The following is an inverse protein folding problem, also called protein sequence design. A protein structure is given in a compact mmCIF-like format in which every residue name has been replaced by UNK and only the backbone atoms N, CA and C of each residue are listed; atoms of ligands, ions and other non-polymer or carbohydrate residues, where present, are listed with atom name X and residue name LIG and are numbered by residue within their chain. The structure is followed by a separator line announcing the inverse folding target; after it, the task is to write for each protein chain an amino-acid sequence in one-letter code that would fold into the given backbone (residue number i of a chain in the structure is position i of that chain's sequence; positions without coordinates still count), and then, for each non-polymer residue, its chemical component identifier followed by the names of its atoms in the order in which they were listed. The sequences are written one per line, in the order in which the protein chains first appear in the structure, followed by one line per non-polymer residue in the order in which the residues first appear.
data_IF_874492186422
#
_entry.id   IF_874492186422
#
_cell.length_a   1.000
_cell.length_b   1.000
_cell.length_c   1.000
_cell.angle_alpha   90.00
_cell.angle_beta   90.00
_cell.angle_gamma   90.00
#
_symmetry.space_group_name_H-M   'P 1'
#
loop_
_entity.id
_entity.type
_entity.pdbx_description
1 polymer ?
#
# COMPACT_ATOMS: atom_id res chain seq x y z
N UNK A 1 54.23 2.44 -9.83
CA UNK A 1 53.75 1.33 -9.20
C UNK A 1 53.27 0.60 -9.80
N UNK A 2 53.33 -0.99 -10.26
CA UNK A 2 52.90 -1.98 -11.04
C UNK A 2 51.72 -1.86 -10.43
N UNK A 3 50.35 -1.96 -10.88
CA UNK A 3 48.91 -2.53 -10.78
C UNK A 3 49.02 -3.82 -10.55
N UNK A 4 49.15 -4.39 -8.85
CA UNK A 4 48.88 -5.41 -8.47
C UNK A 4 47.40 -6.08 -9.42
N UNK A 5 47.95 -7.00 -10.25
CA UNK A 5 46.85 -8.06 -10.94
C UNK A 5 45.83 -8.84 -9.80
N UNK A 6 44.78 -7.85 -9.90
CA UNK A 6 43.78 -8.50 -9.07
C UNK A 6 43.01 -10.01 -9.35
N UNK A 7 42.62 -10.75 -8.51
CA UNK A 7 42.23 -11.91 -8.76
C UNK A 7 40.78 -11.92 -9.55
N UNK A 8 40.68 -12.97 -10.54
CA UNK A 8 38.94 -12.73 -11.57
C UNK A 8 38.05 -12.74 -10.23
N UNK A 9 38.49 -13.83 -9.10
CA UNK A 9 36.59 -14.37 -8.35
C UNK A 9 36.32 -13.04 -7.66
N UNK A 10 37.25 -11.74 -7.35
CA UNK A 10 36.60 -10.50 -6.85
C UNK A 10 36.10 -9.85 -7.49
N UNK A 11 35.88 -9.93 -9.35
CA UNK A 11 35.11 -8.64 -9.59
C UNK A 11 33.49 -9.99 -9.73
N UNK A 12 34.16 -11.64 -10.01
CA UNK A 12 32.79 -12.29 -9.61
C UNK A 12 32.26 -12.10 -8.34
N UNK A 13 32.70 -12.12 -7.10
CA UNK A 13 32.18 -11.94 -6.46
C UNK A 13 31.56 -10.55 -6.30
N UNK A 14 31.77 -9.58 -6.34
CA UNK A 14 31.16 -8.18 -6.38
C UNK A 14 29.92 -8.08 -7.29
N UNK A 15 29.33 -8.90 -8.49
CA UNK A 15 28.67 -9.46 -9.23
C UNK A 15 27.99 -10.09 -8.28
N UNK A 16 27.82 -11.14 -8.29
CA UNK A 16 27.06 -11.87 -7.17
C UNK A 16 26.09 -11.13 -6.03
N UNK A 17 27.58 -10.45 -5.65
CA UNK A 17 26.75 -9.97 -3.77
C UNK A 17 25.93 -8.50 -4.51
N UNK A 18 26.54 -7.89 -5.79
CA UNK A 18 25.25 -6.92 -6.10
C UNK A 18 23.99 -7.24 -6.82
N UNK A 19 23.76 -8.30 -7.54
CA UNK A 19 22.68 -8.98 -7.45
C UNK A 19 21.53 -9.70 -6.54
N UNK A 20 22.51 -10.72 -5.99
CA UNK A 20 21.96 -11.03 -4.45
C UNK A 20 21.13 -9.41 -3.62
N UNK A 21 21.97 -8.17 -3.46
CA UNK A 21 21.24 -7.34 -2.92
C UNK A 21 19.85 -6.60 -3.57
N UNK A 22 20.45 -7.21 -5.03
CA UNK A 22 19.06 -6.62 -5.92
C UNK A 22 17.95 -7.18 -5.64
N UNK A 23 18.29 -8.70 -5.52
CA UNK A 23 17.06 -9.05 -5.37
C UNK A 23 16.48 -9.16 -3.82
N UNK A 24 17.16 -8.67 -3.17
CA UNK A 24 17.06 -8.49 -1.56
C UNK A 24 16.01 -7.32 -1.19
N UNK A 25 16.54 -6.39 -2.16
CA UNK A 25 15.83 -5.33 -2.23
C UNK A 25 14.78 -5.33 -3.02
N UNK A 26 14.21 -6.08 -3.78
CA UNK A 26 13.03 -6.38 -4.07
C UNK A 26 12.11 -6.48 -4.24
N UNK A 27 12.39 -7.48 -2.57
CA UNK A 27 11.88 -8.00 -1.71
C UNK A 27 11.67 -6.88 -0.41
N UNK A 28 12.49 -6.42 -0.43
CA UNK A 28 12.25 -5.21 0.77
C UNK A 28 11.86 -3.73 0.52
N UNK A 29 11.48 -3.55 -0.53
CA UNK A 29 10.94 -2.49 -1.10
C UNK A 29 9.49 -2.24 -0.87
N UNK A 30 8.78 -3.49 -1.50
CA UNK A 30 7.44 -4.20 -1.07
C UNK A 30 6.91 -3.92 0.14
N UNK A 31 7.77 -4.61 1.16
CA UNK A 31 7.30 -5.26 2.51
C UNK A 31 7.58 -4.04 3.44
N UNK A 32 8.51 -2.84 2.92
CA UNK A 32 8.86 -1.59 3.20
C UNK A 32 7.54 -1.16 2.96
N UNK A 33 6.98 -0.82 1.89
CA UNK A 33 5.35 -0.13 1.52
C UNK A 33 4.28 -0.52 2.28
N UNK A 34 4.35 -2.26 2.49
CA UNK A 34 3.37 -3.02 2.91
C UNK A 34 3.05 -2.51 4.62
N UNK A 35 4.32 -2.47 5.35
CA UNK A 35 4.68 -1.74 6.80
C UNK A 35 3.98 -0.69 6.45
N UNK A 36 4.42 0.20 6.00
CA UNK A 36 3.68 1.67 5.75
C UNK A 36 2.03 1.01 5.55
N UNK A 37 1.67 0.87 4.75
CA UNK A 37 0.01 0.67 4.61
C UNK A 37 -0.65 0.19 5.60
N UNK A 38 0.09 -0.99 6.50
CA UNK A 38 -0.72 -1.38 7.96
C UNK A 38 -0.11 -0.47 8.95
N UNK A 39 0.18 0.34 8.65
CA UNK A 39 0.22 1.63 10.17
C UNK A 39 -1.51 1.40 10.53
N UNK A 40 -1.67 2.24 12.18
CA UNK A 40 -2.88 2.27 12.06
C UNK A 40 -4.06 3.37 11.50
N UNK A 41 -3.38 4.41 10.73
CA UNK A 41 -4.35 4.92 10.13
C UNK A 41 -4.47 4.37 8.96
N UNK A 42 -3.52 4.38 7.86
CA UNK A 42 -3.70 3.35 7.14
C UNK A 42 -4.70 2.16 6.74
N UNK A 43 -3.95 1.28 7.30
CA UNK A 43 -4.74 0.01 7.64
C UNK A 43 -6.47 0.17 8.02
N UNK A 44 -7.04 1.05 8.90
CA UNK A 44 -8.18 1.64 9.61
C UNK A 44 -9.02 2.41 8.18
N UNK A 45 -8.15 2.82 7.34
CA UNK A 45 -9.07 3.84 6.34
C UNK A 45 -8.94 2.35 5.18
N UNK A 46 -7.87 1.42 4.87
CA UNK A 46 -8.56 0.81 4.04
C UNK A 46 -9.39 -0.50 4.24
N UNK A 47 -9.03 -0.77 5.48
CA UNK A 47 -10.26 -1.44 6.23
C UNK A 47 -12.11 -0.95 5.97
N UNK A 48 -12.12 0.45 6.54
CA UNK A 48 -13.06 1.27 6.15
C UNK A 48 -13.44 1.60 4.64
N UNK A 49 -12.74 1.35 3.89
CA UNK A 49 -13.21 1.73 2.71
C UNK A 49 -13.58 0.03 1.71
N UNK A 50 -12.87 -0.45 2.06
CA UNK A 50 -13.53 -2.43 1.85
C UNK A 50 -15.05 -2.71 2.54
N UNK A 51 -15.08 -2.71 3.42
CA UNK A 51 -16.36 -3.07 4.52
C UNK A 51 -17.70 -1.45 3.78
N UNK A 52 -17.15 -0.24 3.81
CA UNK A 52 -17.64 0.13 3.25
C UNK A 52 -18.56 0.31 1.98
N UNK A 53 -17.65 0.37 1.35
CA UNK A 53 -17.81 -0.99 -0.16
C UNK A 53 -18.64 -1.90 -0.62
N UNK A 54 -18.34 -3.06 0.43
CA UNK A 54 -19.08 -4.16 0.69
C UNK A 54 -20.66 -4.11 1.52
N UNK A 55 -20.69 -2.77 1.55
CA UNK A 55 -22.14 -2.70 2.44
C UNK A 55 -23.13 -1.89 2.06
N UNK A 56 -22.03 -1.50 0.46
CA UNK A 56 -22.99 -0.04 -0.24
C UNK A 56 -23.19 -0.53 -2.03
N UNK A 57 -24.10 -1.92 -2.08
CA UNK A 57 -24.39 -2.03 -3.35
C UNK A 57 -24.33 -0.93 -4.48
N UNK A 58 -24.63 -0.06 -4.33
CA UNK A 58 -25.06 1.00 -5.19
C UNK A 58 -24.20 1.73 -5.34
N UNK A 59 -22.81 1.91 -4.83
CA UNK A 59 -21.70 2.50 -4.82
C UNK A 59 -21.65 3.39 -3.43
N UNK A 60 -20.14 4.06 -3.30
CA UNK A 60 -20.25 5.03 -1.65
C UNK A 60 -20.98 5.92 -1.75
N UNK A 61 -21.08 6.66 -2.84
CA UNK A 61 -21.85 8.02 -3.24
C UNK A 61 -23.61 7.91 -2.93
N UNK A 62 -23.75 7.18 -3.44
CA UNK A 62 -25.40 6.17 -3.39
C UNK A 62 -26.03 6.87 -2.18
N UNK A 63 -27.00 7.68 -2.32
CA UNK A 63 -28.58 8.41 -1.04
C UNK A 63 -28.74 7.14 -0.72
N UNK A 64 -28.86 6.37 -1.19
CA UNK A 64 -29.63 5.10 -0.95
C UNK A 64 -29.33 4.27 0.67
N UNK A 65 -30.01 4.04 1.73
CA UNK A 65 -29.59 3.95 2.89
C UNK A 65 -29.31 4.83 3.76
N UNK A 66 -28.45 6.43 2.97
CA UNK A 66 -28.04 7.48 4.13
C UNK A 66 -29.56 8.03 4.10
N UNK A 67 -30.23 8.19 3.51
CA UNK A 67 -31.91 8.64 3.52
C UNK A 67 -32.57 8.47 4.56
N UNK A 68 -32.24 6.88 4.94
CA UNK A 68 -33.50 6.30 5.55
C UNK A 68 -32.81 6.55 7.28
N UNK A 69 -31.03 6.48 7.13
CA UNK A 69 -30.67 7.00 8.46
C UNK A 69 -31.07 8.74 8.59
N UNK A 70 -30.63 9.94 7.77
CA UNK A 70 -31.14 10.97 8.04
C UNK A 70 -32.59 11.15 8.19
N UNK A 71 -33.51 10.15 7.75
CA UNK A 71 -35.32 10.65 8.34
C UNK A 71 -34.78 10.34 9.67
N UNK A 72 -34.62 8.93 10.08
CA UNK A 72 -34.37 8.44 11.48
C UNK A 72 -33.82 9.55 12.85
N UNK A 73 -32.59 10.19 12.54
CA UNK A 73 -32.15 10.98 12.95
C UNK A 73 -32.59 12.18 13.11
N UNK A 74 -33.44 12.80 12.38
CA UNK A 74 -34.02 13.72 12.72
C UNK A 74 -35.29 13.65 12.90
N UNK A 75 -35.99 12.27 13.50
CA UNK A 75 -37.05 12.26 14.37
C UNK A 75 -36.15 12.15 15.84
N UNK A 76 -34.89 11.30 15.79
CA UNK A 76 -35.05 11.11 17.27
C UNK A 76 -33.84 11.85 17.59
N UNK A 77 -33.13 12.95 16.99
CA UNK A 77 -31.89 13.57 17.15
C UNK A 77 -30.37 13.31 17.17
N UNK A 78 -30.58 11.88 17.44
CA UNK A 78 -29.44 11.05 17.02
C UNK A 78 -29.90 9.81 17.36
N UNK A 79 -28.61 8.93 16.10
CA UNK A 79 -29.00 6.81 16.06
C UNK A 79 -27.67 6.48 16.23
N UNK A 80 -28.53 5.51 17.13
CA UNK A 80 -26.97 4.42 17.74
C UNK A 80 -27.19 3.53 16.67
N UNK A 81 -26.04 3.31 15.50
CA UNK A 81 -25.91 2.18 14.26
C UNK A 81 -25.01 1.51 14.80
N UNK A 82 -26.30 0.00 15.35
CA UNK A 82 -24.77 -1.01 15.75
C UNK A 82 -24.39 -1.79 14.47
N UNK A 83 -22.97 -1.61 13.87
CA UNK A 83 -22.63 -2.58 12.95
C UNK A 83 -21.35 -3.40 13.82
N UNK A 84 -21.55 -5.18 13.43
CA UNK A 84 -20.82 -5.91 13.94
C UNK A 84 -20.67 -5.96 15.42
N UNK A 85 -21.28 -5.78 16.26
CA UNK A 85 -21.22 -5.40 17.61
C UNK A 85 -20.58 -3.99 18.01
N UNK A 86 -20.37 -3.08 17.05
CA UNK A 86 -19.69 -1.71 16.98
C UNK A 86 -21.21 -0.83 17.25
N UNK A 87 -21.46 -0.34 18.22
CA UNK A 87 -21.93 1.12 18.48
C UNK A 87 -21.50 2.54 17.79
N UNK A 88 -22.07 3.06 16.49
CA UNK A 88 -21.96 4.02 16.22
C UNK A 88 -22.84 5.41 16.67
N UNK A 89 -22.44 6.30 17.44
CA UNK A 89 -23.90 7.07 17.30
C UNK A 89 -23.64 8.53 16.04
N UNK A 90 -24.66 8.27 15.16
CA UNK A 90 -24.79 9.46 14.22
C UNK A 90 -25.96 10.27 14.77
N UNK A 91 -25.26 11.68 15.12
CA UNK A 91 -25.90 12.86 15.36
C UNK A 91 -26.63 13.91 14.40
N UNK A 92 -27.37 14.32 14.42
CA UNK A 92 -27.72 15.45 13.29
C UNK A 92 -27.06 16.21 12.97
N UNK A 93 -25.87 16.76 13.40
CA UNK A 93 -24.73 17.54 12.77
C UNK A 93 -24.03 16.61 12.06
N UNK A 94 -24.31 15.38 11.49
CA UNK A 94 -23.30 14.59 10.80
C UNK A 94 -24.20 14.77 9.63
N UNK A 95 -25.40 14.04 10.02
CA UNK A 95 -26.28 13.63 8.81
C UNK A 95 -26.83 15.30 8.17
N UNK A 96 -26.66 16.28 8.25
CA UNK A 96 -26.19 17.88 7.94
C UNK A 96 -25.09 17.90 7.07
N UNK A 97 -24.00 17.75 7.61
CA UNK A 97 -23.12 18.06 7.01
C UNK A 97 -22.02 17.00 6.19
N UNK A 98 -22.62 15.92 6.96
CA UNK A 98 -21.49 14.80 5.87
C UNK A 98 -22.10 14.32 4.45
N UNK A 99 -21.65 13.87 3.74
CA UNK A 99 -22.25 13.42 2.31
C UNK A 99 -22.14 11.94 2.48
N UNK A 100 -23.28 11.52 1.59
CA UNK A 100 -23.47 10.35 1.81
C UNK A 100 -21.93 8.96 2.05
N UNK A 101 -20.88 9.20 1.19
CA UNK A 101 -19.84 8.54 1.29
C UNK A 101 -18.94 9.06 2.34
N UNK A 102 -19.21 9.79 3.41
CA UNK A 102 -18.52 10.41 4.68
C UNK A 102 -19.10 9.53 5.71
N UNK A 103 -20.49 9.96 5.81
CA UNK A 103 -21.38 9.00 6.57
C UNK A 103 -20.67 7.53 6.72
N UNK A 104 -21.18 6.96 5.62
CA UNK A 104 -20.90 5.50 5.44
C UNK A 104 -19.24 5.25 6.15
N UNK A 105 -18.84 6.27 5.76
CA UNK A 105 -16.86 5.69 5.77
C UNK A 105 -16.95 6.43 7.76
N UNK A 106 -17.73 7.11 7.89
CA UNK A 106 -17.93 7.19 9.52
C UNK A 106 -18.21 6.09 10.32
N UNK A 107 -19.41 5.23 9.53
CA UNK A 107 -19.90 4.19 10.31
C UNK A 107 -18.92 3.15 10.03
N UNK A 108 -18.61 2.70 8.94
CA UNK A 108 -17.33 1.56 8.36
C UNK A 108 -16.12 1.60 9.59
N UNK A 109 -15.80 3.06 9.97
CA UNK A 109 -14.19 3.71 10.28
C UNK A 109 -14.44 3.04 11.50
N UNK A 110 -15.70 3.19 12.83
CA UNK A 110 -15.83 2.50 14.09
C UNK A 110 -15.68 0.71 14.04
N UNK A 111 -15.93 0.31 13.20
CA UNK A 111 -16.06 -1.22 12.93
C UNK A 111 -14.04 -1.25 12.55
N UNK A 112 -14.12 -0.62 11.67
CA UNK A 112 -12.60 -1.00 11.20
C UNK A 112 -11.73 -0.81 12.44
N UNK A 113 -12.00 0.27 13.07
CA UNK A 113 -11.06 0.50 14.53
C UNK A 113 -10.70 -0.62 15.31
N UNK A 114 -12.17 -1.15 14.99
CA UNK A 114 -12.19 -2.46 16.28
C UNK A 114 -11.64 -3.57 15.49
N UNK A 115 -11.44 -3.94 14.16
CA UNK A 115 -11.05 -4.96 13.66
C UNK A 115 -9.89 -4.66 13.15
N UNK A 116 -9.33 -4.11 12.82
CA UNK A 116 -7.97 -3.57 12.95
C UNK A 116 -7.47 -3.79 14.29
N UNK A 117 -7.51 -3.60 15.39
CA UNK A 117 -7.22 -3.94 16.73
C UNK A 117 -7.27 -5.50 17.18
N UNK A 118 -8.23 -5.89 17.10
CA UNK A 118 -8.96 -7.42 17.24
C UNK A 118 -8.53 -8.42 16.20
N UNK A 119 -8.64 -7.83 15.20
CA UNK A 119 -8.09 -8.87 13.85
C UNK A 119 -9.96 -9.48 13.56
N UNK A 120 -10.08 -10.69 12.73
CA UNK A 120 -11.26 -11.26 12.10
C UNK A 120 -11.09 -12.04 13.42
N UNK A 121 -10.73 -13.17 14.15
CA UNK A 121 -10.57 -13.99 15.27
C UNK A 121 -11.00 -13.24 16.44
N UNK A 122 -10.63 -11.99 16.86
CA UNK A 122 -10.64 -11.40 18.41
C UNK A 122 -12.38 -10.65 17.87
N UNK A 123 -12.66 -10.25 16.58
CA UNK A 123 -14.31 -9.93 16.09
C UNK A 123 -14.97 -11.28 16.58
N UNK A 124 -15.04 -12.24 16.13
CA UNK A 124 -15.61 -13.38 16.22
C UNK A 124 -16.05 -13.75 17.62
N UNK A 125 -14.98 -13.98 18.79
CA UNK A 125 -14.87 -14.39 19.94
C UNK A 125 -15.10 -13.13 20.44
N UNK A 126 -15.50 -11.77 20.03
CA UNK A 126 -16.64 -10.95 20.74
C UNK A 126 -18.22 -10.93 20.86
N UNK A 127 -18.29 -11.30 19.66
CA UNK A 127 -19.80 -11.75 19.55
C UNK A 127 -20.34 -13.04 19.58
N UNK A 128 -19.19 -14.07 20.63
CA UNK A 128 -19.59 -14.96 20.91
C UNK A 128 -20.27 -16.13 19.46
N UNK A 129 -19.17 -15.89 18.78
CA UNK A 129 -19.31 -16.63 17.46
C UNK A 129 -19.25 -18.30 18.18
N UNK A 130 -19.39 -19.22 17.28
CA UNK A 130 -19.04 -20.96 17.47
C UNK A 130 -17.78 -20.88 16.44
N UNK A 131 -17.27 -21.56 17.18
CA UNK A 131 -16.23 -22.42 16.07
C UNK A 131 -15.88 -22.42 14.33
N UNK A 132 -17.02 -22.72 13.90
CA UNK A 132 -17.23 -22.73 12.49
C UNK A 132 -17.71 -21.52 11.85
N UNK A 133 -18.70 -20.77 12.52
CA UNK A 133 -18.63 -19.03 12.51
C UNK A 133 -16.91 -18.22 12.41
N UNK A 134 -15.96 -18.71 13.86
CA UNK A 134 -15.27 -17.78 13.38
C UNK A 134 -14.25 -18.31 12.29
N UNK A 135 -14.21 -19.46 12.36
CA UNK A 135 -13.17 -20.24 10.57
C UNK A 135 -14.04 -19.60 9.44
N UNK A 136 -15.14 -19.33 9.10
CA UNK A 136 -15.66 -18.48 8.33
C UNK A 136 -15.57 -16.92 8.17
N UNK A 137 -15.58 -16.53 9.33
CA UNK A 137 -15.02 -14.81 9.59
C UNK A 137 -13.62 -14.87 9.29
N UNK A 138 -12.63 -15.53 9.90
CA UNK A 138 -11.52 -15.75 8.94
C UNK A 138 -11.16 -15.97 7.34
N UNK A 139 -11.92 -16.63 7.32
CA UNK A 139 -11.36 -17.18 5.58
C UNK A 139 -12.21 -15.66 5.02
N UNK A 140 -13.73 -15.63 5.14
CA UNK A 140 -14.17 -14.45 4.29
C UNK A 140 -13.32 -12.64 4.48
N UNK A 141 -12.20 -12.86 5.35
CA UNK A 141 -12.13 -11.89 6.10
C UNK A 141 -10.36 -12.03 5.61
N UNK A 142 -9.67 -13.00 4.45
CA UNK A 142 -8.51 -13.23 4.59
C UNK A 142 -7.99 -12.05 3.93
N UNK A 143 -8.64 -11.48 2.73
CA UNK A 143 -8.03 -10.15 2.15
C UNK A 143 -7.69 -9.11 3.18
N UNK A 144 -8.14 -9.03 4.14
CA UNK A 144 -8.22 -7.97 5.19
C UNK A 144 -7.21 -8.01 6.45
N UNK A 145 -6.30 -9.17 6.46
CA UNK A 145 -5.92 -9.67 7.34
C UNK A 145 -4.46 -9.25 7.25
N UNK A 146 -3.88 -8.65 6.30
CA UNK A 146 -2.43 -7.90 6.01
C UNK A 146 -2.44 -6.59 6.99
N UNK A 147 -3.67 -5.86 7.27
CA UNK A 147 -4.00 -4.46 7.18
C UNK A 147 -4.70 -4.64 8.89
N UNK A 148 -4.51 -5.95 9.11
CA UNK A 148 -4.65 -5.80 10.92
C UNK A 148 -3.52 -5.29 12.09
N UNK A 149 -3.93 -5.09 13.22
CA UNK A 149 -2.54 -5.02 13.90
C UNK A 149 -1.51 -6.22 13.49
N UNK A 150 -1.82 -7.55 13.76
CA UNK A 150 -0.68 -8.31 13.89
C UNK A 150 -0.30 -8.25 12.73
N UNK A 151 -0.95 -8.59 11.43
CA UNK A 151 -0.34 -7.91 9.94
C UNK A 151 0.94 -7.30 9.80
N UNK A 152 0.51 -5.80 10.72
CA UNK A 152 1.37 -4.97 10.63
C UNK A 152 2.82 -5.09 11.48
N UNK A 153 2.27 -6.24 12.48
CA UNK A 153 3.90 -6.71 13.41
C UNK A 153 4.03 -7.89 12.38
N UNK A 154 3.83 -8.14 11.57
CA UNK A 154 3.87 -9.66 11.08
C UNK A 154 5.34 -8.65 9.95
N UNK A 155 4.34 -7.78 9.13
CA UNK A 155 5.30 -6.83 8.26
C UNK A 155 6.59 -6.04 9.00
N UNK A 156 6.21 -5.76 9.76
CA UNK A 156 7.58 -4.95 10.42
C UNK A 156 8.89 -6.15 10.95
N UNK A 157 8.88 -7.10 11.59
CA UNK A 157 9.41 -8.10 11.74
C UNK A 157 10.08 -8.86 10.40
N UNK A 158 9.18 -8.73 9.03
CA UNK A 158 9.87 -9.43 8.15
C UNK A 158 10.62 -8.26 7.22
N UNK A 159 10.14 -7.20 7.80
CA UNK A 159 11.31 -5.67 7.24
C UNK A 159 12.23 -5.47 8.23
N UNK A 160 12.60 -5.95 9.48
CA UNK A 160 13.31 -5.95 10.45
C UNK A 160 14.42 -7.16 9.95
N UNK A 161 14.22 -8.13 9.04
CA UNK A 161 14.90 -9.54 8.82
C UNK A 161 15.71 -8.82 7.50
N UNK A 162 14.68 -8.23 6.58
CA UNK A 162 14.99 -8.01 5.01
C UNK A 162 16.33 -6.90 5.06
N UNK A 163 16.00 -5.81 5.71
CA UNK A 163 16.67 -4.79 6.51
C UNK A 163 18.13 -4.91 7.06
N UNK A 164 17.95 -6.30 7.33
CA UNK A 164 19.33 -6.89 8.35
C UNK A 164 20.43 -7.63 6.95
N UNK A 165 19.67 -8.36 6.02
CA UNK A 165 20.21 -8.85 5.34
C UNK A 165 20.54 -7.95 4.01
N UNK A 166 20.08 -7.15 3.72
CA UNK A 166 20.13 -6.32 2.89
C UNK A 166 21.85 -5.27 3.19
N UNK A 167 21.77 -4.44 4.66
CA UNK A 167 22.97 -4.25 5.19
C UNK A 167 23.91 -5.23 5.23
N UNK A 168 24.04 -6.26 5.46
CA UNK A 168 25.18 -6.95 5.21
C UNK A 168 25.41 -7.36 3.68
N UNK A 169 24.43 -7.18 2.65
CA UNK A 169 24.79 -7.77 1.04
C UNK A 169 25.37 -6.11 0.74
N UNK A 170 25.26 -5.24 1.34
CA UNK A 170 25.39 -3.82 0.91
C UNK A 170 26.83 -3.68 1.19
N UNK A 171 27.40 -3.93 2.61
CA UNK A 171 28.68 -4.06 3.11
C UNK A 171 29.41 -4.98 1.97
N UNK A 172 29.15 -6.30 1.92
CA UNK A 172 29.84 -7.05 0.68
C UNK A 172 29.94 -6.48 -0.59
N UNK A 173 29.06 -5.79 -1.47
CA UNK A 173 29.29 -4.82 -2.29
C UNK A 173 30.00 -3.97 -2.22
N UNK A 174 30.49 -3.42 -0.95
CA UNK A 174 31.19 -1.86 -1.15
C UNK A 174 32.78 -2.75 -0.61
N UNK A 175 32.19 -4.16 0.17
CA UNK A 175 34.14 -4.76 0.38
C UNK A 175 34.64 -5.55 -1.47
N UNK A 176 33.77 -5.59 -1.61
CA UNK A 176 34.33 -5.99 -3.14
C UNK A 176 34.39 -4.71 -4.22
N UNK A 177 33.75 -3.83 -3.87
CA UNK A 177 34.20 -2.48 -4.51
C UNK A 177 35.41 -1.81 -4.37
N UNK A 178 35.99 -1.01 -5.76
CA UNK A 178 37.52 -0.29 -5.35
C UNK A 178 37.14 0.76 -5.48
N UNK A 179 37.86 2.21 -4.85
CA UNK A 179 37.56 3.45 -4.99
C UNK A 179 36.29 3.98 -4.90
N UNK A 180 36.17 4.88 -5.88
CA UNK A 180 34.54 5.18 -5.97
C UNK A 180 33.70 3.89 -6.69
N UNK A 181 33.98 2.76 -6.93
CA UNK A 181 33.11 1.70 -7.26
C UNK A 181 32.37 1.71 -6.29
N UNK A 182 32.81 1.98 -5.10
CA UNK A 182 31.99 1.79 -3.54
C UNK A 182 30.58 2.14 -3.14
N UNK A 183 30.79 3.42 -4.34
CA UNK A 183 29.37 4.04 -3.78
C UNK A 183 28.77 3.75 -5.31
N UNK A 184 29.49 4.19 -6.04
CA UNK A 184 28.76 3.60 -7.64
C UNK A 184 27.92 2.34 -7.98
N UNK A 185 28.46 1.70 -7.16
CA UNK A 185 27.88 0.10 -7.55
C UNK A 185 26.49 0.33 -6.63
N UNK A 186 26.59 0.50 -4.97
CA UNK A 186 25.38 0.13 -4.56
C UNK A 186 24.27 1.12 -5.60
N UNK A 187 24.66 2.55 -5.38
CA UNK A 187 24.00 3.70 -6.04
C UNK A 187 23.02 3.06 -7.42
N UNK A 188 24.16 2.09 -8.73
CA UNK A 188 23.17 1.91 -9.77
C UNK A 188 21.92 0.50 -9.20
N UNK A 189 22.47 -0.09 -8.20
CA UNK A 189 21.28 -0.93 -7.52
C UNK A 189 20.30 -0.89 -7.12
N UNK A 190 20.54 0.56 -6.32
CA UNK A 190 19.10 1.17 -5.94
C UNK A 190 18.27 1.98 -6.74
N UNK A 191 19.09 2.73 -7.76
CA UNK A 191 18.21 2.87 -9.01
C UNK A 191 17.71 1.87 -9.98
N UNK A 192 18.05 1.17 -9.81
CA UNK A 192 17.60 -0.09 -10.86
C UNK A 192 16.07 -0.77 -10.30
N UNK A 193 16.12 -1.05 -8.48
CA UNK A 193 15.33 -1.27 -7.71
C UNK A 193 14.37 -0.42 -7.76
N UNK A 194 14.74 0.68 -7.73
CA UNK A 194 14.23 2.23 -7.47
C UNK A 194 12.87 2.13 -8.57
N UNK A 195 12.82 1.78 -9.74
CA UNK A 195 12.68 2.45 -10.98
C UNK A 195 10.87 2.06 -11.18
N UNK A 196 10.48 0.90 -10.42
CA UNK A 196 9.17 0.97 -10.37
C UNK A 196 8.30 2.07 -9.89
N UNK A 197 9.11 2.79 -8.78
CA UNK A 197 8.64 4.19 -8.19
C UNK A 197 8.08 4.92 -9.03
N UNK A 198 8.61 5.90 -9.71
CA UNK A 198 7.59 6.53 -11.12
C UNK A 198 6.76 6.17 -11.53
N UNK A 199 6.70 4.72 -12.21
CA UNK A 199 5.50 3.98 -12.19
C UNK A 199 3.60 3.90 -11.46
N UNK A 200 4.27 3.73 -10.31
CA UNK A 200 3.69 3.47 -8.68
C UNK A 200 2.93 4.86 -8.60
N UNK A 201 4.09 6.23 -8.65
CA UNK A 201 3.38 7.55 -8.90
C UNK A 201 2.82 8.12 -9.32
N UNK A 202 2.69 7.81 -10.71
CA UNK A 202 1.54 7.70 -12.06
C UNK A 202 0.82 7.34 -11.69
N UNK A 203 0.17 5.76 -11.43
CA UNK A 203 -0.84 5.20 -10.93
C UNK A 203 -1.48 5.27 -9.98
N UNK A 204 -1.05 6.14 -8.55
CA UNK A 204 -1.60 7.38 -7.71
C UNK A 204 -1.79 8.41 -8.18
N UNK A 205 -1.49 9.49 -8.87
CA UNK A 205 -2.08 10.45 -9.76
C UNK A 205 -2.80 10.62 -10.73
N UNK A 206 -3.29 9.11 -11.35
CA UNK A 206 -4.18 8.80 -11.71
C UNK A 206 -5.86 9.52 -11.57
N UNK A 207 -6.64 10.49 -12.06
CA UNK A 207 -7.87 10.82 -11.94
C UNK A 207 -8.73 9.99 -11.62
N UNK A 208 -9.47 9.69 -10.58
CA UNK A 208 -10.57 8.72 -10.53
C UNK A 208 -11.14 8.72 -11.80
N UNK A 209 -11.33 7.58 -12.47
CA UNK A 209 -11.15 7.82 -14.05
C UNK A 209 -13.11 8.20 -13.83
N UNK A 210 -13.61 9.32 -14.75
CA UNK A 210 -14.32 10.13 -14.95
C UNK A 210 -15.41 9.18 -15.19
N UNK A 211 -16.30 8.38 -13.98
CA UNK A 211 -17.81 7.81 -14.14
C UNK A 211 -18.64 8.67 -14.94
N UNK A 212 -18.41 9.24 -16.37
CA UNK A 212 -19.49 10.15 -16.69
C UNK A 212 -20.70 8.71 -16.65
N UNK A 213 -21.82 9.00 -16.28
CA UNK A 213 -23.02 7.90 -16.34
C UNK A 213 -22.97 7.75 -18.09
N UNK A 214 -22.93 6.76 -18.19
CA UNK A 214 -22.63 5.86 -19.84
C UNK A 214 -23.68 6.83 -20.41
N UNK A 215 -22.80 7.71 -21.74
CA UNK A 215 -23.98 8.59 -21.70
C UNK A 215 -25.18 7.77 -23.10
N UNK A 216 -26.18 7.97 -22.88
CA UNK A 216 -27.02 7.76 -23.22
C UNK A 216 -27.22 6.85 -24.26
N UNK A 217 -26.98 5.40 -23.54
CA UNK A 217 -27.58 4.21 -24.54
C UNK A 217 -28.59 4.28 -24.03
N UNK A 218 -29.66 3.70 -25.09
CA UNK A 218 -31.32 4.17 -25.26
C UNK A 218 -31.59 2.65 -23.60
N UNK A 219 -32.00 3.12 -23.17
CA UNK A 219 -33.13 2.86 -22.10
C UNK A 219 -33.46 1.19 -22.86
N UNK A 220 -33.06 0.62 -23.15
CA UNK A 220 -33.06 -1.08 -24.04
C UNK A 220 -33.72 -1.80 -22.50
N UNK A 221 -35.35 -1.89 -22.26
CA UNK A 221 -35.93 -3.12 -21.93
C UNK A 221 -36.12 -3.05 -20.33
N UNK A 222 -36.49 -2.10 -19.54
CA UNK A 222 -37.44 -2.06 -18.01
C UNK A 222 -38.41 -3.00 -18.25
N UNK A 223 -38.70 -4.26 -19.34
CA UNK A 223 -39.96 -4.49 -19.64
C UNK A 223 -39.71 -6.28 -19.39
N UNK A 224 -39.93 -6.76 -18.30
CA UNK A 224 -40.21 -8.58 -17.89
C UNK A 224 -38.71 -8.73 -17.04
N UNK A 225 -39.71 -9.39 -15.89
CA UNK A 225 -38.60 -10.01 -14.38
C UNK A 225 -38.77 -9.72 -13.52
N UNK A 226 -40.54 -9.20 -13.18
CA UNK A 226 -41.05 -9.75 -11.95
C UNK A 226 -40.83 -11.09 -11.50
N UNK A 227 -39.83 -12.12 -10.98
CA UNK A 227 -39.66 -12.88 -10.32
C UNK A 227 -38.24 -13.81 -10.43
N UNK A 228 -38.04 -13.65 -9.12
CA UNK A 228 -36.65 -14.37 -8.66
C UNK A 228 -34.88 -13.93 -9.06
N UNK A 229 -34.48 -13.56 -7.92
CA UNK A 229 -33.13 -13.55 -8.26
C UNK A 229 -31.93 -12.85 -8.64
N UNK A 230 -32.30 -11.54 -8.55
CA UNK A 230 -31.35 -10.59 -8.99
C UNK A 230 -30.16 -10.02 -7.96
N UNK A 231 -29.15 -11.04 -7.84
CA UNK A 231 -28.15 -11.02 -7.29
C UNK A 231 -27.38 -9.35 -8.16
N UNK A 232 -27.42 -8.87 -7.07
CA UNK A 232 -26.61 -7.48 -7.42
C UNK A 232 -25.08 -7.43 -8.05
N UNK A 233 -25.26 -6.59 -9.32
CA UNK A 233 -23.37 -6.60 -9.54
C UNK A 233 -22.22 -6.04 -8.81
N UNK A 234 -23.04 -5.83 -7.44
CA UNK A 234 -22.34 -5.67 -6.75
C UNK A 234 -22.00 -6.95 -5.63
N UNK A 235 -23.06 -7.77 -6.04
CA UNK A 235 -22.83 -9.45 -4.72
C UNK A 235 -21.71 -10.20 -5.71
N UNK A 236 -21.34 -9.71 -6.49
CA UNK A 236 -19.72 -10.36 -6.98
C UNK A 236 -18.54 -10.18 -6.96
N UNK A 237 -17.65 -11.07 -7.42
CA UNK A 237 -16.26 -10.36 -7.24
C UNK A 237 -16.01 -9.21 -8.12
N UNK A 238 -16.58 -8.91 -8.52
CA UNK A 238 -16.39 -8.09 -9.87
C UNK A 238 -17.10 -6.26 -9.21
N UNK A 239 -17.81 -6.70 -7.87
CA UNK A 239 -17.88 -5.08 -7.47
C UNK A 239 -17.03 -4.88 -6.17
N UNK A 240 -16.44 -6.08 -5.68
CA UNK A 240 -15.22 -5.66 -4.84
C UNK A 240 -13.98 -5.42 -5.19
N UNK A 241 -13.32 -5.51 -6.84
CA UNK A 241 -12.48 -5.95 -7.61
C UNK A 241 -13.01 -3.65 -7.59
N UNK A 242 -14.09 -3.15 -8.05
CA UNK A 242 -14.18 -2.12 -8.49
C UNK A 242 -13.73 -1.16 -7.33
N UNK A 243 -14.32 -1.89 -5.98
CA UNK A 243 -14.27 -1.03 -4.84
C UNK A 243 -12.45 -0.89 -4.17
N UNK A 244 -11.90 -2.06 -4.44
CA UNK A 244 -10.39 -2.19 -4.26
C UNK A 244 -9.77 -1.34 -5.53
N UNK A 245 -10.15 -1.53 -6.96
CA UNK A 245 -8.95 -0.33 -7.64
C UNK A 245 -9.09 0.77 -7.67
N UNK A 246 -10.16 1.48 -7.05
CA UNK A 246 -11.11 2.30 -7.09
C UNK A 246 -10.25 3.64 -5.76
N UNK A 247 -10.41 2.60 -4.45
CA UNK A 247 -10.27 3.29 -3.09
C UNK A 247 -9.23 3.00 -2.79
N UNK A 248 -8.65 1.75 -2.61
CA UNK A 248 -7.66 0.88 -2.10
C UNK A 248 -6.38 0.91 -2.69
N UNK A 249 -6.13 1.07 -3.83
CA UNK A 249 -4.80 0.69 -4.96
C UNK A 249 -4.22 2.65 -4.97
N UNK A 250 -4.79 3.47 -4.87
CA UNK A 250 -4.14 4.83 -5.16
C UNK A 250 -3.59 5.14 -3.07
N UNK A 251 -4.32 4.10 -2.24
CA UNK A 251 -3.47 4.63 -0.94
C UNK A 251 -2.51 3.74 -1.06
N UNK A 252 -2.65 2.66 -1.42
CA UNK A 252 -1.47 1.60 -1.75
C UNK A 252 -0.12 2.05 -2.44
N UNK A 253 -0.69 2.37 -3.64
CA UNK A 253 0.10 3.23 -4.86
C UNK A 253 0.81 4.82 -4.32
N UNK A 254 0.48 5.35 -3.29
CA UNK A 254 0.97 6.50 -2.56
C UNK A 254 2.09 6.00 -1.71
N UNK A 255 2.04 4.74 -0.86
CA UNK A 255 3.17 4.15 0.05
C UNK A 255 4.00 3.72 -0.65
N UNK A 256 3.57 2.77 -2.10
CA UNK A 256 4.59 1.72 -3.09
C UNK A 256 5.80 2.99 -3.48
N UNK A 257 4.77 4.27 -4.25
CA UNK A 257 5.79 5.48 -4.71
C UNK A 257 6.54 5.69 -3.82
N UNK A 258 5.76 6.26 -2.48
CA UNK A 258 7.47 7.08 -1.58
C UNK A 258 8.22 5.99 -1.44
N UNK A 259 8.07 4.71 -1.19
CA UNK A 259 9.00 3.88 -0.43
C UNK A 259 10.38 3.64 -2.04
N UNK A 260 10.25 3.72 -2.83
CA UNK A 260 10.40 3.17 -4.19
C UNK A 260 10.96 4.68 -4.83
N UNK A 261 10.71 5.81 -4.43
CA UNK A 261 11.50 7.01 -4.30
C UNK A 261 12.36 7.24 -3.67
N UNK A 262 12.49 6.96 -2.62
CA UNK A 262 13.47 7.31 -1.61
C UNK A 262 14.78 6.20 -2.07
N UNK A 263 14.51 5.02 -2.23
CA UNK A 263 15.66 3.97 -3.12
C UNK A 263 16.06 4.87 -4.21
N UNK A 264 15.33 5.61 -5.09
CA UNK A 264 15.85 6.25 -6.17
C UNK A 264 16.62 7.31 -6.17
N UNK A 265 16.12 8.35 -5.01
CA UNK A 265 16.61 9.05 -4.94
C UNK A 265 18.01 9.06 -4.27
N UNK A 266 18.06 8.11 -2.94
CA UNK A 266 19.47 7.59 -2.79
C UNK A 266 19.94 7.05 -3.49
N UNK A 267 20.03 6.18 -4.22
CA UNK A 267 20.47 5.62 -5.16
C UNK A 267 21.38 6.82 -5.89
N UNK A 268 20.68 7.63 -6.64
CA UNK A 268 21.10 8.94 -7.44
C UNK A 268 22.00 9.88 -6.65
N UNK A 269 21.69 10.09 -5.10
CA UNK A 269 22.61 11.01 -4.60
C UNK A 269 24.09 10.19 -4.21
N UNK A 270 23.87 8.59 -4.13
CA UNK A 270 25.10 8.22 -4.09
C UNK A 270 26.45 8.29 -5.53
N UNK A 271 25.33 7.88 -6.66
CA UNK A 271 26.03 8.46 -7.98
C UNK A 271 26.94 9.42 -8.18
N UNK A 272 25.85 11.00 -7.48
CA UNK A 272 26.43 12.37 -7.20
C UNK A 272 27.50 12.17 -6.59
N UNK A 273 27.68 11.64 -5.15
CA UNK A 273 28.87 12.00 -4.56
C UNK A 273 30.17 11.13 -5.16
N UNK A 274 29.71 9.99 -5.69
CA UNK A 274 30.57 9.48 -6.10
C UNK A 274 31.25 9.86 -7.56
N UNK A 275 30.65 10.42 -8.48
CA UNK A 275 30.99 11.19 -9.36
C UNK A 275 32.01 12.76 -9.30
N UNK A 276 31.20 13.21 -8.05
CA UNK A 276 32.20 14.39 -7.23
C UNK A 276 33.34 14.39 -6.52
N UNK A 277 33.34 13.26 -6.16
CA UNK A 277 34.86 12.47 -5.63
C UNK A 277 36.07 12.11 -7.12
N UNK A 278 35.17 11.89 -7.78
CA UNK A 278 35.99 11.23 -9.02
C UNK A 278 36.72 12.79 -9.76
N UNK A 279 35.89 13.66 -9.85
CA UNK A 279 36.34 14.89 -10.43
C UNK A 279 36.63 15.88 -9.50
N UNK A 280 37.00 15.80 -8.18
CA UNK A 280 38.05 16.43 -7.26
C UNK A 280 39.37 15.81 -7.25
N UNK A 281 39.45 14.36 -7.09
CA UNK A 281 40.75 13.64 -7.54
C UNK A 281 41.73 13.77 -8.18
N UNK A 282 40.80 14.17 -10.20
CA UNK A 282 41.62 14.62 -11.21
C UNK A 282 42.13 15.87 -11.02
N UNK A 283 41.41 17.01 -10.37
CA UNK A 283 42.08 18.22 -10.12
C UNK A 283 43.28 18.08 -9.11
N UNK A 284 42.92 16.73 -8.19
CA UNK A 284 44.02 16.77 -7.15
C UNK A 284 45.47 16.32 -7.37
N UNK A 285 45.01 15.64 -8.77
CA UNK A 285 47.01 15.16 -9.18
C UNK A 285 47.73 16.17 -10.07
N UNK A 286 48.92 16.31 -9.06
CA UNK A 286 49.33 17.41 -9.60
C UNK A 286 50.21 17.52 -10.60
N UNK A 287 50.34 18.28 -12.00
CA UNK A 287 50.79 18.33 -13.25
C UNK A 287 52.11 18.28 -13.44
N UNK A 288 52.72 18.14 -12.42
CA UNK A 288 54.56 18.33 -12.24
C UNK A 288 55.32 16.87 -12.84
N UNK A 289 54.70 16.32 -13.34
CA UNK A 289 55.01 15.19 -14.25
C UNK A 289 54.67 15.51 -15.84
N UNK A 290 54.90 16.40 -16.06
CA UNK A 290 55.46 16.74 -17.61
C UNK A 290 57.19 16.43 -17.66
N UNK A 291 57.98 15.53 -18.01
CA UNK A 291 59.20 15.26 -18.60
C UNK A 291 59.38 16.83 -19.28
N UNK A 292 60.44 17.65 -18.91
CA UNK A 292 60.83 18.55 -20.20
C UNK A 292 61.52 18.37 -21.82
#
# INVERSE_FOLDING_TARGET
MAAKNRPYWHVDAKWLSAIALAVSLAATLPAAALYRATDKASGQQIISYVVAGLMSPDGLDSGKGVTEIRERVRRTGSEAVSFGGVSVTITRHDVDTLSPRQLRLKVSGAFAARFYDLGPRGMATKLKADEAATKKAESDAAVLRPFTRDGHRWFATALLVLCGVDLILLGLVVVFSHRFGRLVSPGVVLILVGLPGPLFWALSHQPPASTAPPAGGPAAGLAGGAAGGAGSAADGPAGMVAVLTDAVAPLLAKHFATVYLIALGTGTALLVVALAGIVARRFRTPRDTLPA
#
